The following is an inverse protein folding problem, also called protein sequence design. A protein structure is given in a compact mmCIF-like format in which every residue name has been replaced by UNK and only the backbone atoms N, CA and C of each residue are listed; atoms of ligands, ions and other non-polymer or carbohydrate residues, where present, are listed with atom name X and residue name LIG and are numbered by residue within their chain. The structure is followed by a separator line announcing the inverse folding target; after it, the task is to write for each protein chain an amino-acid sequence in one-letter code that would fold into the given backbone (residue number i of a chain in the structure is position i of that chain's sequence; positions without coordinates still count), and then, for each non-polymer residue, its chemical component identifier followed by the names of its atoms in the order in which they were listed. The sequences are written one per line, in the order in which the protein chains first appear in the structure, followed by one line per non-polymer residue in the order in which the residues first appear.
data_IF_954608366335
#
_entry.id   IF_954608366335
#
_cell.length_a   1.000
_cell.length_b   1.000
_cell.length_c   1.000
_cell.angle_alpha   90.00
_cell.angle_beta   90.00
_cell.angle_gamma   90.00
#
_symmetry.space_group_name_H-M   'P 1'
#
loop_
_entity.id
_entity.type
_entity.pdbx_description
1 polymer ?
#
# COMPACT_ATOMS: atom_id res chain seq x y z
N UNK A 1 13.98 -8.53 12.04
CA UNK A 1 13.58 -7.91 12.90
C UNK A 1 14.55 -7.19 13.78
N UNK A 2 15.33 -7.69 14.63
CA UNK A 2 16.65 -6.36 14.85
C UNK A 2 17.05 -5.24 14.12
N UNK A 3 17.21 -5.98 12.69
CA UNK A 3 17.77 -5.32 11.37
C UNK A 3 16.87 -4.76 10.87
N UNK A 4 15.34 -4.49 10.50
CA UNK A 4 14.34 -3.68 10.27
C UNK A 4 14.40 -2.83 10.81
N UNK A 5 14.04 -3.28 12.84
CA UNK A 5 14.00 -2.52 13.21
C UNK A 5 15.29 -0.92 13.41
N UNK A 6 16.65 -1.12 12.91
CA UNK A 6 17.44 -0.67 13.16
C UNK A 6 18.07 0.45 11.86
N UNK A 7 16.48 -0.51 10.34
CA UNK A 7 16.68 0.39 9.60
C UNK A 7 16.33 1.44 9.92
N UNK A 8 15.21 1.02 10.30
CA UNK A 8 13.54 2.63 10.39
C UNK A 8 14.33 3.74 11.01
N UNK A 9 14.88 3.20 12.15
CA UNK A 9 15.44 4.19 13.22
C UNK A 9 16.37 5.26 12.23
N UNK A 10 17.01 4.41 11.94
CA UNK A 10 18.23 4.85 10.85
C UNK A 10 17.54 5.66 9.88
N UNK A 11 16.80 5.45 9.32
CA UNK A 11 15.98 6.54 8.65
C UNK A 11 15.41 7.35 8.94
N UNK A 12 14.73 7.21 9.62
CA UNK A 12 14.21 8.30 10.44
C UNK A 12 15.23 9.60 11.01
N UNK A 13 16.39 8.64 11.38
CA UNK A 13 17.56 9.94 11.87
C UNK A 13 17.81 10.94 10.59
N UNK A 14 18.28 10.11 9.89
CA UNK A 14 18.75 10.57 8.41
C UNK A 14 18.09 11.86 7.68
N UNK A 15 15.95 11.39 7.73
CA UNK A 15 15.11 12.11 7.23
C UNK A 15 15.09 13.47 8.82
N UNK A 16 15.65 12.79 9.98
CA UNK A 16 15.04 14.26 10.93
C UNK A 16 16.54 15.26 10.50
N UNK A 17 17.82 14.73 10.06
CA UNK A 17 18.94 15.64 9.46
C UNK A 17 18.56 16.34 8.19
N UNK A 18 17.94 15.48 7.20
CA UNK A 18 17.56 16.36 6.44
C UNK A 18 16.01 17.62 5.79
N UNK A 19 15.19 17.06 6.58
CA UNK A 19 13.80 18.03 6.42
C UNK A 19 14.18 18.98 7.94
N UNK A 20 15.00 19.00 8.82
CA UNK A 20 14.74 19.56 10.08
C UNK A 20 13.64 19.43 11.10
N UNK A 21 13.78 19.52 12.27
CA UNK A 21 12.70 19.50 12.77
C UNK A 21 10.99 20.27 12.56
N UNK A 22 11.94 21.89 11.93
CA UNK A 22 10.97 22.73 11.75
C UNK A 22 9.83 21.99 11.00
N UNK A 23 9.56 20.96 10.11
CA UNK A 23 8.92 20.17 9.48
C UNK A 23 8.09 19.27 9.43
N UNK A 24 8.70 18.74 10.81
CA UNK A 24 7.77 17.91 11.57
C UNK A 24 6.63 18.47 12.05
N UNK A 25 6.02 17.61 11.75
CA UNK A 25 3.97 18.16 11.85
C UNK A 25 3.25 16.78 12.13
N UNK A 26 2.59 16.52 13.27
CA UNK A 26 1.66 15.20 13.61
C UNK A 26 0.49 15.47 13.66
N UNK A 27 -0.06 16.64 13.34
CA UNK A 27 -1.32 17.01 13.03
C UNK A 27 -1.84 16.70 11.50
N UNK A 28 -2.59 15.94 11.69
CA UNK A 28 -3.70 15.06 10.46
C UNK A 28 -4.38 16.08 9.79
N UNK A 29 -4.84 17.23 10.22
CA UNK A 29 -5.51 18.15 9.56
C UNK A 29 -4.95 18.84 8.71
N UNK A 30 -3.41 19.61 9.22
CA UNK A 30 -2.42 19.98 8.32
C UNK A 30 -1.65 19.35 7.27
N UNK A 31 -2.15 18.43 7.07
CA UNK A 31 -0.95 16.94 5.91
C UNK A 31 -0.41 17.90 4.84
N UNK A 32 -1.81 18.70 4.22
CA UNK A 32 -0.96 19.44 2.83
C UNK A 32 -0.46 20.62 2.86
N UNK A 33 -0.39 21.35 3.89
CA UNK A 33 0.65 22.67 4.50
C UNK A 33 2.28 22.23 4.25
N UNK A 34 2.63 21.12 5.25
CA UNK A 34 3.52 20.66 5.56
C UNK A 34 4.10 19.72 4.69
N UNK A 35 3.25 18.88 3.91
CA UNK A 35 3.94 17.53 2.40
C UNK A 35 4.83 18.84 1.52
N UNK A 36 3.86 19.88 1.04
CA UNK A 36 4.61 20.87 0.37
C UNK A 36 6.23 21.37 0.75
N UNK A 37 6.38 21.63 1.67
CA UNK A 37 7.59 22.24 2.78
C UNK A 37 8.46 21.18 2.98
N UNK A 38 7.85 19.75 2.93
CA UNK A 38 8.60 18.17 3.67
C UNK A 38 9.50 17.97 1.80
N UNK A 39 8.46 18.05 1.16
CA UNK A 39 9.06 17.56 -0.43
C UNK A 39 9.88 18.49 -0.80
N UNK A 40 10.32 19.90 -0.46
CA UNK A 40 11.08 20.83 -0.87
C UNK A 40 12.50 20.60 -0.17
N UNK A 41 12.77 20.07 0.94
CA UNK A 41 13.75 20.13 2.12
C UNK A 41 13.95 18.89 1.90
N UNK A 42 13.98 17.66 1.26
CA UNK A 42 14.10 16.56 0.77
C UNK A 42 14.44 15.83 -0.20
N UNK A 43 15.69 15.44 -0.86
CA UNK A 43 16.25 15.29 -2.17
C UNK A 43 15.26 13.79 -2.52
N UNK A 44 14.72 14.00 -4.28
CA UNK A 44 13.73 13.29 -4.41
C UNK A 44 13.89 11.56 -4.20
N UNK A 45 15.24 11.07 -4.21
CA UNK A 45 15.67 10.15 -4.27
C UNK A 45 15.03 9.45 -2.95
N UNK A 46 14.97 10.05 -2.07
CA UNK A 46 14.09 9.77 -0.58
C UNK A 46 12.78 9.72 -0.44
N UNK A 47 12.11 10.12 -1.45
CA UNK A 47 10.43 9.71 -1.68
C UNK A 47 10.45 8.37 -2.11
N UNK A 48 11.29 7.19 -2.88
CA UNK A 48 11.46 6.20 -3.27
C UNK A 48 11.55 5.28 -1.66
N UNK A 49 12.57 6.04 -1.18
CA UNK A 49 12.93 5.48 0.15
C UNK A 49 11.66 5.02 0.99
N UNK A 50 11.33 6.45 1.18
CA UNK A 50 10.14 6.74 2.00
C UNK A 50 8.65 5.90 2.05
N UNK A 51 8.55 5.55 0.77
CA UNK A 51 7.85 4.62 0.16
C UNK A 51 7.88 3.23 0.84
N UNK A 52 9.38 2.49 0.46
CA UNK A 52 9.76 1.27 1.07
C UNK A 52 9.73 1.18 2.82
N UNK A 53 10.14 2.11 3.15
CA UNK A 53 9.57 2.36 4.41
C UNK A 53 8.07 1.87 5.40
N UNK A 54 7.56 3.08 4.80
CA UNK A 54 6.16 3.43 5.01
C UNK A 54 5.18 2.19 4.98
N UNK A 55 5.28 1.69 3.58
CA UNK A 55 4.10 0.39 2.59
C UNK A 55 4.99 -1.16 3.23
N UNK A 56 5.94 -1.19 3.49
CA UNK A 56 7.42 -2.70 3.48
C UNK A 56 7.55 -2.46 4.61
N UNK A 57 8.53 -1.49 4.93
CA UNK A 57 9.86 -2.55 6.65
C UNK A 57 8.76 -2.21 7.38
N UNK A 58 8.03 -1.29 7.66
CA UNK A 58 6.96 -1.03 9.17
C UNK A 58 6.39 -1.99 8.95
N UNK A 59 4.98 -2.19 7.69
CA UNK A 59 4.38 -3.07 8.08
C UNK A 59 4.49 -4.74 8.13
N UNK A 60 5.98 -4.95 7.61
CA UNK A 60 6.31 -6.57 7.46
C UNK A 60 7.27 -6.73 8.86
N UNK A 61 7.77 -5.49 9.38
CA UNK A 61 8.36 -5.41 10.51
C UNK A 61 7.30 -5.72 12.05
N UNK A 62 6.26 -5.47 11.64
CA UNK A 62 4.95 -5.28 12.71
C UNK A 62 4.62 -6.77 12.13
N UNK A 63 3.83 -7.34 11.07
CA UNK A 63 3.35 -8.57 10.99
C UNK A 63 4.67 -9.57 11.67
N UNK A 64 5.44 -9.36 11.62
CA UNK A 64 6.52 -10.80 12.31
C UNK A 64 6.94 -10.64 13.02
N UNK A 65 6.62 -9.67 14.06
CA UNK A 65 6.92 -9.23 15.54
C UNK A 65 5.67 -9.71 16.17
N UNK A 66 4.24 -9.47 15.57
CA UNK A 66 3.07 -10.24 16.67
C UNK A 66 3.47 -11.45 15.81
N UNK A 67 3.73 -12.35 14.77
CA UNK A 67 4.15 -13.77 14.82
C UNK A 67 4.91 -13.95 15.71
N UNK A 68 6.39 -13.24 15.92
CA UNK A 68 7.33 -13.87 16.67
C UNK A 68 6.68 -13.70 18.71
N UNK A 69 5.46 -12.85 18.85
CA UNK A 69 5.05 -12.37 20.11
C UNK A 69 5.69 -11.68 20.81
N UNK A 70 6.71 -10.09 20.04
CA UNK A 70 7.51 -9.58 20.71
C UNK A 70 6.84 -8.28 20.53
N UNK A 71 5.59 -8.13 21.35
CA UNK A 71 5.22 -6.54 21.68
C UNK A 71 5.72 -5.05 21.80
N UNK A 72 6.91 -5.38 22.80
CA UNK A 72 7.96 -4.76 22.25
C UNK A 72 8.30 -3.86 21.06
N UNK A 73 8.59 -5.06 20.05
CA UNK A 73 9.17 -4.50 19.13
C UNK A 73 8.30 -3.85 18.54
N UNK A 74 6.89 -4.46 18.25
CA UNK A 74 5.42 -3.90 17.44
C UNK A 74 5.32 -2.27 17.99
N UNK A 75 5.30 -2.45 19.40
CA UNK A 75 4.98 -0.76 19.68
C UNK A 75 6.09 0.21 19.13
N UNK A 76 7.29 -0.51 19.04
CA UNK A 76 8.13 0.68 18.81
C UNK A 76 8.23 0.89 16.88
N UNK A 77 7.77 0.02 16.41
CA UNK A 77 7.35 0.18 14.79
C UNK A 77 6.16 0.76 14.50
N UNK A 78 5.24 0.64 15.36
CA UNK A 78 4.30 1.80 15.53
C UNK A 78 4.72 3.06 15.66
N UNK A 79 5.27 3.89 16.83
CA UNK A 79 5.88 4.94 17.21
C UNK A 79 7.18 5.31 16.04
N UNK A 80 7.79 3.87 15.78
CA UNK A 80 8.37 4.46 14.51
C UNK A 80 7.47 5.00 13.36
N UNK A 81 6.26 4.37 13.17
CA UNK A 81 5.26 4.79 11.92
C UNK A 81 4.82 6.39 11.97
N UNK A 82 4.44 6.96 13.16
CA UNK A 82 3.83 7.73 13.83
C UNK A 82 5.14 9.00 13.96
N UNK A 83 6.47 8.82 13.70
CA UNK A 83 7.23 9.75 13.70
C UNK A 83 7.44 9.66 12.30
N UNK A 84 7.59 8.93 11.24
CA UNK A 84 8.06 8.70 10.13
C UNK A 84 7.00 9.56 9.40
N UNK A 85 5.32 9.74 9.90
CA UNK A 85 4.50 10.59 9.47
C UNK A 85 4.55 11.98 9.93
N UNK A 86 5.53 12.24 10.81
CA UNK A 86 6.09 13.51 11.65
C UNK A 86 6.83 14.43 10.07
N UNK A 87 7.33 13.32 9.62
CA UNK A 87 8.28 14.13 8.80
C UNK A 87 8.23 14.04 7.54
N UNK A 88 6.99 12.81 6.64
CA UNK A 88 6.82 12.69 5.52
C UNK A 88 5.38 13.53 5.10
N UNK A 89 4.71 13.55 6.42
CA UNK A 89 3.04 14.17 6.37
C UNK A 89 2.40 13.53 5.50
N UNK A 90 2.12 11.97 5.15
CA UNK A 90 1.72 11.45 4.46
C UNK A 90 0.80 10.46 5.56
N UNK A 91 -0.76 10.72 5.62
CA UNK A 91 -1.83 10.21 6.10
C UNK A 91 -1.71 8.51 6.15
N UNK A 92 -1.08 7.89 4.79
CA UNK A 92 -1.39 6.45 4.18
C UNK A 92 -0.02 5.51 5.81
N UNK A 93 0.93 6.58 6.26
CA UNK A 93 1.49 6.35 6.72
C UNK A 93 1.59 5.54 8.07
N UNK A 94 0.47 6.26 8.38
CA UNK A 94 0.10 5.81 9.82
C UNK A 94 -1.47 4.77 9.66
N UNK A 95 -1.67 4.66 8.53
CA UNK A 95 -2.75 3.85 8.43
C UNK A 95 -2.15 1.99 7.81
N UNK A 96 -1.05 2.16 7.48
CA UNK A 96 -0.68 0.61 6.79
C UNK A 96 -0.44 -0.41 7.45
N UNK A 97 0.44 0.19 8.56
CA UNK A 97 0.26 -0.77 10.01
C UNK A 97 -0.52 -1.54 10.73
N UNK A 98 -1.43 -0.45 10.81
CA UNK A 98 -2.93 -1.11 11.52
C UNK A 98 -3.71 -2.15 10.02
N UNK A 99 -3.81 -1.73 9.28
CA UNK A 99 -4.77 -2.63 8.07
C UNK A 99 -3.66 -3.63 8.40
N UNK A 100 -2.39 -4.55 8.24
CA UNK A 100 -1.24 -4.82 7.73
C UNK A 100 -1.96 -5.96 9.23
N UNK A 101 -1.54 -5.21 10.35
CA UNK A 101 -1.71 -5.85 12.00
C UNK A 101 -2.76 -6.53 11.70
N UNK A 102 -3.95 -5.99 11.44
CA UNK A 102 -5.45 -6.19 11.33
C UNK A 102 -5.56 -7.73 10.58
N UNK A 103 -5.02 -7.32 9.56
CA UNK A 103 -5.32 -8.77 8.63
C UNK A 103 -4.81 -9.60 8.74
N UNK A 104 -3.62 -9.54 9.81
CA UNK A 104 -2.65 -10.63 9.77
C UNK A 104 -3.77 -11.65 11.51
N UNK A 105 -4.29 -10.49 12.45
CA UNK A 105 -4.39 -11.12 13.37
C UNK A 105 -5.86 -11.41 13.25
N UNK A 106 -6.83 -11.04 12.08
CA UNK A 106 -7.52 -11.86 11.79
C UNK A 106 -7.86 -13.34 11.08
N UNK A 107 -6.95 -13.25 10.35
CA UNK A 107 -6.39 -14.12 9.51
C UNK A 107 -5.81 -15.97 10.48
N UNK A 108 -4.80 -14.85 11.05
CA UNK A 108 -4.01 -16.33 11.97
C UNK A 108 -4.84 -17.04 13.10
N UNK A 109 -6.12 -16.68 13.62
CA UNK A 109 -6.87 -17.26 13.89
C UNK A 109 -8.23 -18.13 13.57
N UNK A 110 -8.11 -18.07 12.14
CA UNK A 110 -8.57 -19.15 11.34
C UNK A 110 -8.96 -18.17 9.95
N UNK A 111 -8.42 -19.38 8.99
CA UNK A 111 -8.29 -18.70 7.54
C UNK A 111 -9.68 -18.44 6.99
N UNK A 112 -10.75 -19.00 7.75
CA UNK A 112 -12.52 -18.53 7.54
C UNK A 112 -12.87 -17.56 6.65
N UNK A 113 -12.76 -17.60 5.25
CA UNK A 113 -13.46 -16.35 4.87
C UNK A 113 -14.87 -15.61 5.42
N UNK A 114 -15.66 -16.14 6.37
CA UNK A 114 -16.42 -15.56 7.00
C UNK A 114 -16.30 -14.92 7.94
N UNK A 115 -15.05 -14.93 8.23
CA UNK A 115 -14.92 -13.90 9.57
C UNK A 115 -13.80 -12.57 8.86
N UNK A 116 -13.76 -12.76 7.51
CA UNK A 116 -13.14 -11.37 6.73
C UNK A 116 -14.73 -10.69 6.59
N UNK A 117 -15.98 -11.30 6.01
CA UNK A 117 -17.17 -10.92 5.68
C UNK A 117 -17.98 -10.18 7.11
N UNK A 118 -17.84 -11.23 7.89
CA UNK A 118 -17.93 -10.38 9.39
C UNK A 118 -17.48 -9.07 9.86
N UNK A 119 -15.85 -9.11 9.63
CA UNK A 119 -15.26 -7.63 9.50
C UNK A 119 -15.58 -6.34 8.46
N UNK A 120 -15.72 -6.96 7.25
CA UNK A 120 -16.67 -5.67 6.60
C UNK A 120 -18.14 -5.72 6.36
N UNK A 121 -18.96 -6.52 6.74
CA UNK A 121 -20.04 -6.09 7.61
C UNK A 121 -20.36 -4.86 8.53
N UNK A 122 -19.44 -5.57 10.11
CA UNK A 122 -19.20 -4.46 10.87
C UNK A 122 -18.94 -3.26 10.35
N UNK A 123 -17.27 -2.76 9.23
CA UNK A 123 -16.90 -2.12 8.76
C UNK A 123 -18.41 -1.22 8.31
N UNK A 124 -19.38 -1.88 7.56
CA UNK A 124 -20.46 -0.96 6.17
C UNK A 124 -21.25 -0.46 7.42
N UNK A 125 -22.00 -1.30 8.79
CA UNK A 125 -22.71 -1.06 9.67
C UNK A 125 -22.23 -0.09 10.50
N UNK A 126 -21.32 0.39 10.76
CA UNK A 126 -20.25 1.30 11.34
C UNK A 126 -20.69 2.88 10.46
N UNK A 127 -20.16 2.71 8.96
CA UNK A 127 -20.63 3.56 8.07
C UNK A 127 -22.16 3.87 8.10
N UNK A 128 -23.11 3.03 7.89
CA UNK A 128 -24.47 3.61 8.10
C UNK A 128 -24.39 4.23 9.09
N UNK A 129 -24.39 3.75 10.64
CA UNK A 129 -24.29 4.10 11.81
C UNK A 129 -23.68 6.07 11.74
N UNK A 130 -22.74 5.82 10.72
CA UNK A 130 -21.83 7.24 10.95
C UNK A 130 -22.72 8.41 9.89
N UNK A 131 -23.80 7.54 8.50
CA UNK A 131 -24.26 8.50 7.95
C UNK A 131 -25.62 8.66 8.51
N UNK A 132 -26.29 7.66 9.16
CA UNK A 132 -27.36 8.26 9.98
C UNK A 132 -27.42 9.47 10.75
N UNK A 133 -26.40 9.38 11.65
CA UNK A 133 -25.69 10.25 12.36
C UNK A 133 -25.84 11.86 11.94
N UNK A 134 -25.04 11.61 11.13
CA UNK A 134 -25.04 13.09 10.24
C UNK A 134 -25.80 13.50 9.33
N UNK A 135 -26.84 12.87 9.20
CA UNK A 135 -28.24 13.54 8.80
C UNK A 135 -29.35 14.03 9.88
N UNK A 136 -29.12 12.94 10.64
CA UNK A 136 -29.93 13.63 12.70
C UNK A 136 -28.95 15.19 12.85
N UNK A 137 -28.06 14.94 12.81
CA UNK A 137 -27.36 16.29 13.65
C UNK A 137 -26.84 17.66 12.92
N UNK A 138 -26.65 17.20 11.55
CA UNK A 138 -26.64 18.20 10.32
C UNK A 138 -24.82 18.60 9.97
N UNK A 139 -25.07 19.50 9.02
CA UNK A 139 -23.63 19.68 9.24
C UNK A 139 -22.73 20.57 9.44
N UNK A 140 -21.38 19.55 10.32
CA UNK A 140 -20.41 20.87 11.48
C UNK A 140 -20.29 19.76 12.22
N UNK A 141 -21.06 18.44 12.51
CA UNK A 141 -20.38 17.39 13.62
C UNK A 141 -19.38 16.48 12.94
N UNK A 142 -18.60 15.79 14.02
CA UNK A 142 -17.38 15.12 13.25
C UNK A 142 -18.11 13.77 12.16
N UNK A 143 -19.66 13.32 12.49
CA UNK A 143 -20.04 12.14 12.10
C UNK A 143 -20.38 12.78 10.61
N UNK A 144 -20.31 11.47 9.55
CA UNK A 144 -19.55 11.52 8.28
C UNK A 144 -18.27 11.39 7.83
N UNK A 145 -17.25 11.50 8.95
CA UNK A 145 -15.87 11.59 8.64
C UNK A 145 -15.44 10.32 8.18
N UNK A 146 -16.17 9.01 8.85
CA UNK A 146 -15.59 7.50 8.90
C UNK A 146 -16.31 7.15 7.61
N UNK A 147 -17.50 7.72 6.62
CA UNK A 147 -18.21 7.62 4.89
C UNK A 147 -17.38 8.08 4.62
N UNK A 148 -16.40 9.16 4.45
CA UNK A 148 -15.94 10.29 3.82
C UNK A 148 -14.69 9.23 3.43
N UNK A 149 -14.00 8.91 4.35
CA UNK A 149 -12.73 8.35 4.39
C UNK A 149 -12.86 6.71 3.45
N UNK A 150 -13.78 5.87 4.46
CA UNK A 150 -13.38 4.43 3.97
C UNK A 150 -14.79 3.92 2.63
N UNK A 151 -15.48 4.36 3.07
CA UNK A 151 -16.81 4.45 1.98
C UNK A 151 -16.51 4.81 0.69
N UNK A 152 -16.23 6.56 0.92
CA UNK A 152 -16.47 7.37 -0.74
C UNK A 152 -15.61 7.31 -1.20
N UNK A 153 -14.06 7.60 -0.42
CA UNK A 153 -12.64 7.49 -0.85
C UNK A 153 -12.06 6.23 -0.85
N UNK A 154 -12.54 4.82 -0.02
CA UNK A 154 -11.86 4.00 -0.24
C UNK A 154 -12.56 3.01 -1.14
N UNK A 155 -13.97 3.24 -1.63
CA UNK A 155 -14.59 2.42 -2.57
C UNK A 155 -15.13 2.77 -3.42
N UNK A 156 -16.09 4.39 -3.78
CA UNK A 156 -16.81 4.69 -4.45
C UNK A 156 -16.11 5.47 -5.39
N UNK A 157 -14.98 6.33 -4.98
CA UNK A 157 -14.29 7.57 -5.80
C UNK A 157 -13.46 7.06 -6.45
N UNK A 158 -12.60 5.56 -6.32
CA UNK A 158 -11.79 5.00 -7.13
C UNK A 158 -12.68 4.59 -8.32
N UNK A 159 -13.73 3.80 -8.07
CA UNK A 159 -14.58 3.06 -8.99
C UNK A 159 -15.28 4.71 -9.96
N UNK A 160 -15.48 5.85 -9.63
CA UNK A 160 -15.73 6.92 -9.93
C UNK A 160 -14.79 6.85 -11.36
N UNK A 161 -13.30 7.10 -10.38
CA UNK A 161 -12.10 7.67 -11.22
C UNK A 161 -11.95 6.56 -12.26
N UNK A 162 -12.07 5.09 -12.39
CA UNK A 162 -12.54 4.31 -13.30
C UNK A 162 -13.56 4.78 -14.51
N UNK A 163 -14.50 5.14 -14.31
CA UNK A 163 -15.21 5.40 -15.39
C UNK A 163 -14.83 6.64 -16.27
N UNK A 164 -14.35 7.83 -15.22
CA UNK A 164 -14.00 9.01 -15.83
C UNK A 164 -12.95 8.52 -16.92
N UNK A 165 -12.20 7.90 -16.90
CA UNK A 165 -10.92 7.28 -17.22
C UNK A 165 -11.08 6.45 -18.35
N UNK A 166 -12.51 5.44 -18.50
CA UNK A 166 -13.05 4.64 -19.55
C UNK A 166 -13.79 6.22 -20.38
N UNK A 167 -14.53 6.73 -20.20
CA UNK A 167 -15.36 7.50 -20.90
C UNK A 167 -14.73 8.77 -21.65
N UNK A 168 -13.80 9.22 -20.88
CA UNK A 168 -12.55 10.12 -21.52
C UNK A 168 -11.72 9.23 -22.70
N UNK A 169 -11.55 8.34 -22.22
CA UNK A 169 -10.33 7.49 -23.69
C UNK A 169 -10.91 6.62 -24.82
N UNK A 170 -12.43 6.30 -24.33
CA UNK A 170 -13.38 6.02 -25.24
C UNK A 170 -13.07 6.62 -26.89
N UNK A 171 -13.19 8.12 -26.85
CA UNK A 171 -13.00 8.80 -27.70
C UNK A 171 -11.79 9.32 -27.80
N UNK A 172 -11.11 9.50 -26.90
CA UNK A 172 -10.12 9.99 -27.43
C UNK A 172 -8.67 9.07 -27.18
N UNK A 173 -7.04 9.98 -28.28
CA UNK A 173 -6.38 9.17 -28.06
C UNK A 173 -5.88 8.61 -26.63
N UNK A 174 -5.10 7.47 -26.87
CA UNK A 174 -4.38 6.93 -25.75
C UNK A 174 -2.99 6.85 -25.86
N UNK A 175 -2.90 6.58 -24.68
CA UNK A 175 -1.31 6.66 -24.42
C UNK A 175 -0.01 5.88 -24.52
N UNK A 176 -0.48 4.68 -24.92
CA UNK A 176 0.50 3.39 -25.37
C UNK A 176 1.67 3.41 -24.39
N UNK A 177 1.62 3.85 -23.12
CA UNK A 177 2.86 3.93 -22.36
C UNK A 177 3.82 4.87 -22.70
N UNK A 178 3.49 5.90 -23.31
CA UNK A 178 4.19 6.80 -23.78
C UNK A 178 4.26 8.10 -22.44
N UNK A 179 3.95 7.76 -21.11
CA UNK A 179 3.85 8.33 -20.02
C UNK A 179 4.65 7.84 -18.89
N UNK A 180 4.89 6.89 -19.35
CA UNK A 180 5.53 6.01 -18.52
C UNK A 180 6.81 6.16 -18.60
N UNK A 181 7.53 5.91 -17.66
CA UNK A 181 9.02 5.93 -17.22
C UNK A 181 10.02 4.76 -18.28
N UNK A 182 9.49 3.34 -18.42
CA UNK A 182 9.89 2.62 -18.89
C UNK A 182 10.12 2.78 -20.44
N UNK A 183 9.17 3.56 -21.34
CA UNK A 183 9.35 3.82 -22.60
C UNK A 183 10.54 5.31 -22.86
N UNK A 184 11.01 5.24 -21.59
CA UNK A 184 12.22 6.46 -21.89
C UNK A 184 11.96 7.52 -22.86
N UNK A 185 10.57 8.35 -23.14
CA UNK A 185 10.39 8.99 -23.86
C UNK A 185 10.52 8.54 -25.55
N UNK A 186 10.71 7.40 -25.93
CA UNK A 186 10.96 6.79 -27.44
C UNK A 186 9.49 6.99 -27.83
N UNK A 187 8.16 6.66 -27.07
CA UNK A 187 6.85 7.28 -27.49
C UNK A 187 6.15 8.27 -27.52
N UNK A 188 6.16 9.16 -28.35
CA UNK A 188 5.26 10.08 -28.42
C UNK A 188 4.21 10.35 -27.22
N UNK A 189 3.98 11.27 -26.22
CA UNK A 189 2.38 11.30 -25.89
C UNK A 189 1.75 12.05 -26.40
N UNK A 190 0.11 11.38 -26.32
CA UNK A 190 -0.86 12.63 -27.40
C UNK A 190 -1.28 13.98 -26.58
N UNK A 191 -0.74 14.18 -25.33
CA UNK A 191 -0.86 15.00 -24.55
C UNK A 191 0.07 15.34 -23.53
N UNK A 192 0.12 16.74 -23.15
CA UNK A 192 1.19 17.50 -22.20
C UNK A 192 1.14 16.82 -20.95
N UNK A 193 -0.37 16.46 -20.35
CA UNK A 193 -0.28 16.34 -18.94
C UNK A 193 -0.18 14.71 -18.63
N UNK A 194 0.19 14.36 -17.54
CA UNK A 194 -0.16 12.48 -17.48
C UNK A 194 -1.49 12.13 -17.57
N UNK A 195 -2.01 10.96 -17.29
CA UNK A 195 -3.30 10.63 -17.40
C UNK A 195 -4.31 11.04 -16.27
N UNK A 196 -3.20 11.06 -15.21
CA UNK A 196 -4.37 11.28 -14.26
C UNK A 196 -4.60 12.81 -13.59
N UNK A 197 -3.83 13.50 -14.29
CA UNK A 197 -3.55 14.86 -14.21
C UNK A 197 -4.65 15.58 -15.74
N UNK A 198 -4.82 15.24 -16.64
CA UNK A 198 -5.81 15.17 -17.82
C UNK A 198 -7.28 14.81 -17.30
N UNK A 199 -7.63 13.89 -16.42
CA UNK A 199 -8.59 13.79 -16.23
C UNK A 199 -8.73 14.47 -14.97
N UNK A 200 -8.01 15.02 -14.17
CA UNK A 200 -8.26 16.09 -13.47
C UNK A 200 -8.89 17.39 -13.91
N UNK A 201 -7.76 17.72 -14.79
CA UNK A 201 -8.36 19.30 -15.62
C UNK A 201 -9.87 18.79 -16.46
N UNK A 202 -10.40 17.67 -16.97
CA UNK A 202 -11.47 17.95 -18.02
C UNK A 202 -12.47 17.39 -17.14
N UNK A 203 -12.55 16.29 -15.70
CA UNK A 203 -13.67 16.22 -14.75
C UNK A 203 -14.25 17.32 -13.74
N UNK A 204 -12.47 17.87 -13.09
CA UNK A 204 -12.28 18.54 -12.10
C UNK A 204 -12.35 20.22 -12.07
N UNK A 205 -12.45 20.59 -13.82
CA UNK A 205 -11.72 21.78 -14.02
C UNK A 205 -10.25 22.42 -13.34
N UNK A 206 -9.55 21.42 -12.91
CA UNK A 206 -8.06 21.63 -11.95
C UNK A 206 -7.15 20.96 -12.49
N UNK A 207 -6.04 21.33 -13.44
CA UNK A 207 -4.68 20.49 -13.70
C UNK A 207 -4.04 20.03 -13.01
N UNK A 208 -4.25 20.79 -11.64
CA UNK A 208 -3.25 19.85 -10.44
C UNK A 208 -4.19 18.96 -9.84
N UNK A 209 -5.59 19.10 -9.48
CA UNK A 209 -6.06 17.52 -9.54
C UNK A 209 -5.37 16.30 -10.05
N UNK A 210 -4.55 15.19 -9.30
CA UNK A 210 -4.17 14.38 -9.25
C UNK A 210 -5.78 12.83 -9.54
N UNK A 211 -6.19 12.99 -10.15
CA UNK A 211 -7.47 11.75 -10.73
C UNK A 211 -6.65 11.01 -10.70
N UNK A 212 -5.84 9.99 -9.69
CA UNK A 212 -5.43 8.60 -9.88
C UNK A 212 -6.49 7.75 -10.01
N UNK A 213 -6.06 6.69 -10.98
CA UNK A 213 -7.43 5.21 -10.82
C UNK A 213 -6.90 4.59 -10.68
N UNK A 214 -7.54 3.73 -10.71
CA UNK A 214 -7.16 1.76 -10.49
C UNK A 214 -6.24 1.38 -11.67
N UNK A 215 -6.00 -0.18 -11.99
CA UNK A 215 -5.48 -1.06 -13.30
C UNK A 215 -6.35 -1.01 -14.10
N UNK A 216 -7.51 -0.63 -13.84
CA UNK A 216 -8.87 -0.63 -15.14
C UNK A 216 -8.67 0.35 -15.94
N UNK A 217 -8.85 1.33 -14.87
CA UNK A 217 -9.16 2.68 -15.63
C UNK A 217 -7.52 3.08 -15.88
N UNK A 218 -6.35 2.97 -15.68
CA UNK A 218 -5.01 3.13 -16.59
C UNK A 218 -4.78 2.07 -17.27
N UNK A 219 -5.16 0.91 -17.17
CA UNK A 219 -5.47 0.12 -18.66
C UNK A 219 -5.89 0.42 -19.43
N UNK A 220 -6.90 0.97 -19.57
CA UNK A 220 -7.90 1.46 -20.35
C UNK A 220 -7.73 2.69 -21.17
N UNK A 221 -6.48 3.81 -20.41
CA UNK A 221 -5.69 4.81 -20.83
C UNK A 221 -4.58 4.70 -21.65
N UNK A 222 -3.95 3.09 -21.52
CA UNK A 222 -3.03 3.09 -21.64
C UNK A 222 -3.46 2.68 -23.75
N UNK A 223 -3.99 1.52 -23.55
CA UNK A 223 -4.78 0.58 -24.65
C UNK A 223 -6.07 0.60 -24.94
N UNK A 224 -6.80 1.26 -24.73
CA UNK A 224 -8.58 1.10 -24.22
C UNK A 224 -8.60 -0.19 -23.67
N UNK A 225 -9.80 -1.33 -24.54
CA UNK A 225 -9.96 -2.55 -24.08
C UNK A 225 -8.79 -3.51 -23.88
N UNK A 226 -8.11 -3.53 -25.00
CA UNK A 226 -6.69 -4.22 -24.68
C UNK A 226 -5.90 -3.65 -23.75
N UNK A 227 -5.60 -2.47 -23.40
CA UNK A 227 -4.84 -2.44 -22.09
C UNK A 227 -5.92 -2.99 -20.84
N UNK A 228 -6.95 -2.54 -20.69
CA UNK A 228 -7.77 -3.34 -19.52
C UNK A 228 -7.42 -4.58 -19.66
N UNK A 229 -7.38 -5.88 -20.48
CA UNK A 229 -7.41 -7.00 -20.59
C UNK A 229 -5.81 -7.40 -20.12
N UNK A 230 -5.01 -6.79 -20.75
CA UNK A 230 -3.45 -7.23 -20.47
C UNK A 230 -3.23 -6.56 -18.88
N UNK A 231 -3.52 -5.72 -18.31
CA UNK A 231 -3.59 -5.46 -17.21
C UNK A 231 -4.16 -6.40 -16.24
N UNK A 232 -5.60 -6.64 -16.92
CA UNK A 232 -6.25 -7.59 -15.47
C UNK A 232 -5.57 -8.89 -15.29
N UNK A 233 -5.09 -9.60 -16.77
CA UNK A 233 -3.68 -10.31 -16.77
C UNK A 233 -2.94 -10.30 -16.00
N UNK A 234 -2.08 -9.18 -15.75
CA UNK A 234 -1.11 -9.19 -15.52
C UNK A 234 -1.16 -9.29 -13.72
N UNK A 235 -2.63 -8.73 -13.62
CA UNK A 235 -2.68 -8.13 -11.57
C UNK A 235 -3.46 -10.20 -11.39
N UNK A 236 -3.83 -10.59 -12.52
CA UNK A 236 -4.38 -12.35 -12.13
C UNK A 236 -2.98 -13.08 -11.35
N UNK A 237 -1.97 -12.39 -12.24
CA UNK A 237 -0.41 -13.45 -12.19
C UNK A 237 0.15 -12.84 -11.00
N UNK A 238 -0.02 -11.73 -10.48
CA UNK A 238 0.84 -11.60 -9.29
C UNK A 238 -0.20 -12.25 -8.16
N UNK A 239 -1.92 -12.12 -8.75
CA UNK A 239 -2.79 -12.65 -7.31
C UNK A 239 -2.37 -14.33 -7.15
N UNK A 240 -1.98 -15.02 -8.48
CA UNK A 240 -1.95 -16.21 -8.39
C UNK A 240 -0.34 -16.74 -8.06
N UNK A 241 0.93 -15.53 -7.99
CA UNK A 241 2.51 -15.90 -7.35
C UNK A 241 2.10 -15.76 -5.76
N UNK A 242 0.79 -14.34 -5.52
CA UNK A 242 0.35 -14.57 -3.94
C UNK A 242 0.03 -15.46 -3.49
N UNK A 243 -0.92 -16.18 -3.85
CA UNK A 243 -1.34 -17.29 -3.68
C UNK A 243 -0.69 -18.40 -3.47
N UNK A 244 0.34 -19.12 -4.46
CA UNK A 244 1.20 -20.00 -4.17
C UNK A 244 2.22 -19.49 -3.34
N UNK A 245 2.48 -18.54 -3.04
CA UNK A 245 3.15 -18.13 -1.75
C UNK A 245 2.20 -18.26 -0.38
N UNK A 246 1.53 -17.69 -0.33
CA UNK A 246 0.71 -17.80 0.59
C UNK A 246 0.27 -19.41 1.03
N UNK A 247 0.25 -20.30 0.09
CA UNK A 247 0.52 -21.92 0.75
C UNK A 247 2.03 -22.10 0.98
N UNK A 248 2.94 -21.40 0.75
CA UNK A 248 4.48 -22.28 1.27
C UNK A 248 4.43 -21.62 2.46
N UNK A 249 4.30 -20.17 2.51
CA UNK A 249 4.82 -19.11 3.71
C UNK A 249 3.48 -19.12 4.88
N UNK A 250 2.27 -19.22 4.55
CA UNK A 250 1.14 -18.95 5.62
C UNK A 250 0.40 -18.30 4.34
N UNK A 251 -0.97 -18.34 4.14
CA UNK A 251 -1.82 -16.87 3.68
C UNK A 251 -2.14 -16.10 4.68
N UNK A 252 -1.62 -15.57 6.14
CA UNK A 252 -2.17 -14.53 6.77
C UNK A 252 -0.76 -13.76 6.88
N UNK A 253 0.17 -14.22 6.54
CA UNK A 253 1.43 -13.48 6.57
C UNK A 253 1.53 -12.54 5.05
N UNK A 254 1.60 -13.50 4.24
CA UNK A 254 1.72 -13.08 2.85
C UNK A 254 0.64 -11.50 2.75
N UNK A 255 -0.49 -12.36 2.97
CA UNK A 255 -1.81 -11.45 2.48
C UNK A 255 -1.47 -9.73 3.79
N UNK A 256 -1.31 -10.05 4.93
CA UNK A 256 -1.09 -9.06 5.17
C UNK A 256 0.30 -8.23 5.30
N UNK A 257 1.24 -8.65 4.31
CA UNK A 257 2.55 -8.10 3.96
C UNK A 257 2.36 -7.22 2.64
N UNK A 258 1.08 -7.57 2.11
CA UNK A 258 1.04 -7.15 0.45
C UNK A 258 -0.55 -6.48 0.32
N UNK A 259 -1.33 -6.53 1.24
CA UNK A 259 -2.87 -5.86 1.85
C UNK A 259 -3.03 -4.68 1.12
N UNK A 260 -1.42 -3.64 1.17
CA UNK A 260 -1.11 -2.52 1.46
C UNK A 260 -0.92 -2.09 -0.40
N UNK A 261 -0.31 -2.66 -0.72
CA UNK A 261 0.33 -2.88 -2.47
C UNK A 261 -1.36 -2.83 -3.39
N UNK A 262 -1.64 -4.05 -2.76
CA UNK A 262 -2.96 -4.38 -3.58
C UNK A 262 -3.86 -3.13 -3.12
N UNK A 263 -4.14 -2.49 -1.92
CA UNK A 263 -5.16 -2.22 -1.91
C UNK A 263 -4.56 -0.77 -2.48
N UNK A 264 -3.82 -0.13 -2.76
CA UNK A 264 -3.37 1.16 -3.70
C UNK A 264 -3.39 0.75 -5.28
N UNK A 265 -3.10 -0.70 -5.61
CA UNK A 265 -3.13 -0.97 -6.86
C UNK A 265 -4.49 -0.98 -7.42
N UNK A 266 -5.94 -1.53 -6.82
CA UNK A 266 -7.23 -1.23 -7.17
C UNK A 266 -7.33 -0.28 -7.12
N UNK A 267 -7.30 1.16 -6.11
CA UNK A 267 -7.73 2.48 -5.94
C UNK A 267 -6.89 3.71 -5.97
N UNK A 268 -5.67 3.79 -7.27
CA UNK A 268 -5.10 4.90 -7.54
C UNK A 268 -3.73 4.75 -8.11
N UNK A 269 -3.16 3.48 -8.54
CA UNK A 269 -2.20 3.69 -8.97
C UNK A 269 -1.96 3.22 -10.03
N UNK A 270 -1.35 3.27 -11.35
CA UNK A 270 -1.21 2.20 -12.51
C UNK A 270 -0.28 1.20 -12.16
N UNK A 271 -0.66 -0.15 -13.15
CA UNK A 271 -0.13 -1.23 -12.52
C UNK A 271 1.60 -1.32 -12.47
N UNK A 272 1.86 -0.60 -13.46
CA UNK A 272 3.77 -0.65 -13.64
C UNK A 272 4.46 0.12 -12.95
N UNK A 273 3.69 1.40 -12.34
CA UNK A 273 4.12 1.95 -11.42
C UNK A 273 4.00 1.53 -10.03
N UNK A 274 3.03 0.99 -9.75
CA UNK A 274 2.86 0.09 -8.36
C UNK A 274 4.14 -0.67 -8.21
N UNK A 275 4.54 -1.85 -9.31
CA UNK A 275 5.99 -2.61 -8.94
C UNK A 275 7.32 -1.01 -8.71
N UNK A 276 7.41 0.02 -9.56
CA UNK A 276 8.47 0.57 -9.21
C UNK A 276 8.45 1.56 -8.38
N UNK A 277 7.23 2.21 -7.59
CA UNK A 277 7.14 3.48 -6.96
C UNK A 277 6.86 3.13 -5.67
N UNK A 278 5.44 2.01 -5.75
CA UNK A 278 4.93 1.67 -4.59
C UNK A 278 5.50 0.05 -3.85
N UNK A 279 6.69 0.32 -4.08
CA UNK A 279 7.58 -1.06 -3.82
C UNK A 279 7.13 -2.52 -3.75
N UNK A 280 5.81 -2.90 -4.48
CA UNK A 280 5.49 -4.18 -4.55
C UNK A 280 6.54 -4.71 -5.16
N UNK A 281 7.58 -4.70 -6.32
CA UNK A 281 8.62 -5.66 -6.50
C UNK A 281 9.73 -5.83 -5.21
N UNK A 282 9.62 -4.79 -4.25
CA UNK A 282 10.56 -5.26 -2.92
C UNK A 282 9.83 -6.04 -2.46
N UNK A 283 8.79 -5.85 -1.78
CA UNK A 283 8.00 -6.83 -1.44
C UNK A 283 7.52 -8.55 -1.78
N UNK A 284 7.72 -8.59 -3.16
CA UNK A 284 8.00 -9.91 -4.00
C UNK A 284 9.61 -10.32 -3.56
N UNK A 285 10.90 -9.59 -3.92
CA UNK A 285 11.52 -10.14 -3.33
C UNK A 285 12.04 -10.72 -2.11
N UNK A 286 11.47 -9.65 -1.18
CA UNK A 286 11.34 -9.92 0.04
C UNK A 286 10.60 -11.16 0.66
N UNK A 287 9.40 -11.53 0.07
CA UNK A 287 9.03 -12.83 -0.11
C UNK A 287 10.12 -14.32 -0.48
N UNK A 288 10.51 -13.82 -1.72
CA UNK A 288 11.55 -14.94 -2.30
C UNK A 288 12.66 -15.45 -1.67
N UNK A 289 13.12 -13.74 -0.44
CA UNK A 289 14.60 -14.28 0.14
C UNK A 289 14.08 -15.56 1.58
N UNK A 290 12.41 -14.77 1.96
CA UNK A 290 11.79 -15.81 3.40
C UNK A 290 11.41 -16.55 3.24
N UNK A 291 12.48 -17.51 3.50
CA UNK A 291 12.73 -19.28 3.39
C UNK A 291 11.18 -19.64 4.21
N UNK A 292 11.14 -20.98 4.72
CA UNK A 292 9.50 -21.34 5.30
C UNK A 292 10.04 -21.41 6.46
N UNK A 293 8.55 -21.16 7.02
CA UNK A 293 8.64 -21.35 8.78
C UNK A 293 8.93 -23.12 8.91
N UNK A 294 9.15 -24.23 8.24
CA UNK A 294 9.63 -25.49 7.64
C UNK A 294 10.66 -25.38 8.04
N UNK A 295 11.62 -25.06 6.45
CA UNK A 295 13.34 -24.68 7.14
C UNK A 295 13.78 -24.15 8.32
N UNK A 296 13.22 -23.24 8.67
CA UNK A 296 13.49 -22.89 9.74
C UNK A 296 13.61 -23.60 11.58
N UNK A 297 12.74 -24.68 11.29
CA UNK A 297 12.08 -25.48 12.20
C UNK A 297 13.17 -26.76 11.87
N UNK A 298 13.77 -27.18 11.02
CA UNK A 298 14.86 -28.32 10.48
C UNK A 298 16.55 -27.61 10.93
N UNK A 299 16.45 -26.39 10.32
CA UNK A 299 17.80 -25.66 10.51
C UNK A 299 17.98 -25.73 12.43
N UNK A 300 17.01 -25.41 12.92
CA UNK A 300 17.13 -25.47 14.39
C UNK A 300 16.98 -26.83 14.43
N UNK A 301 16.97 -27.99 14.44
CA UNK A 301 17.34 -29.57 14.87
C UNK A 301 18.45 -29.58 14.78
N UNK A 302 19.72 -30.36 16.35
CA UNK A 302 20.73 -31.06 15.56
C UNK A 302 20.87 -32.04 14.87
N UNK A 303 21.96 -31.59 13.83
CA UNK A 303 22.34 -33.35 13.18
C UNK A 303 22.16 -34.54 13.74
N UNK A 304 21.11 -35.14 13.20
CA UNK A 304 20.70 -36.79 14.10
C UNK A 304 21.99 -37.47 13.60
N UNK A 305 22.78 -37.57 14.73
CA UNK A 305 24.78 -38.25 14.73
C UNK A 305 24.09 -39.13 14.84
N UNK A 306 24.40 -40.34 13.83
CA UNK A 306 23.81 -41.89 13.78
C UNK A 306 24.59 -42.50 14.83
N UNK A 307 24.28 -43.40 15.76
CA UNK A 307 24.46 -44.05 16.52
C UNK A 307 25.90 -45.07 16.00
N UNK A 308 27.20 -44.42 17.14
CA UNK A 308 28.44 -45.07 16.55
C UNK A 308 27.93 -46.81 15.94
N UNK A 309 28.58 -47.33 15.12
CA UNK A 309 28.30 -48.83 14.48
C UNK A 309 28.96 -49.31 16.10
N UNK A 310 28.14 -50.35 16.68
CA UNK A 310 28.54 -51.11 17.81
C UNK A 310 29.67 -52.02 17.05
N UNK A 311 31.01 -52.01 17.50
CA UNK A 311 31.49 -53.05 16.86
C UNK A 311 31.54 -54.23 17.99
N UNK A 312 30.51 -55.77 17.28
CA UNK A 312 30.81 -56.89 17.41
C UNK A 312 31.76 -57.16 17.77
#
# INVERSE_FOLDING_TARGET
MRLALLLTIGYIIVLAKFSGFANFNLNISRVYDFRDAAAESIPSFFAYISTVFSKIVIPIGIVISLMTRKYITTFLMIVSSILLFGFISHRGVLIYPFISAGIYIVLAKSPQFSRVLIVLMIIFLIGFIDAAMYFMVGAGSIWGWFVDIIVRRGLMLPALLDFNHIEFFWDNPRYYWSASRLTMGMIPSPYELPPANLIGKEFFQNPATSANTGFIGNGFAQAGFWGMIAYSICVGLVIAFLDAYGRYLGLPLVAAMLSVQMMTMFTGTDFLTMFLTHGMLASLVVLMVMGSPSERRQRKRPPITDPAPIMS
#
